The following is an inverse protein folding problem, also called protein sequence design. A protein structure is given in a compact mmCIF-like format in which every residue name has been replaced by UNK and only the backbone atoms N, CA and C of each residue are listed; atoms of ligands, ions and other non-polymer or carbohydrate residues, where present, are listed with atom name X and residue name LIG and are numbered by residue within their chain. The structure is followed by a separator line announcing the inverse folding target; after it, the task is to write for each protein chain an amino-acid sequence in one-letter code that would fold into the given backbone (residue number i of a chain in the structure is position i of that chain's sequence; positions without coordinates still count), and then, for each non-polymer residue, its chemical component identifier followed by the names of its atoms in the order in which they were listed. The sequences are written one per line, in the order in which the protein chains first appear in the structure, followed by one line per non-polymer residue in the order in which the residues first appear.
data_IF_349711959766
#
_entry.id   IF_349711959766
#
_cell.length_a   1.000
_cell.length_b   1.000
_cell.length_c   1.000
_cell.angle_alpha   90.00
_cell.angle_beta   90.00
_cell.angle_gamma   90.00
#
_symmetry.space_group_name_H-M   'P 1'
#
loop_
_entity.id
_entity.type
_entity.pdbx_description
1 polymer ?
#
# COMPACT_ATOMS: atom_id res chain seq x y z
N UNK A 1 13.57 -9.09 -9.03
CA UNK A 1 12.54 -8.51 -8.35
C UNK A 1 12.14 -6.72 -8.60
N UNK A 2 11.11 -6.34 -9.16
CA UNK A 2 11.00 -5.06 -9.04
C UNK A 2 9.96 -4.96 -8.43
N UNK A 3 10.26 -3.39 -7.49
CA UNK A 3 9.76 -3.05 -6.71
C UNK A 3 9.24 -1.80 -6.19
N UNK A 4 7.64 -1.15 -6.51
CA UNK A 4 7.56 0.11 -6.77
C UNK A 4 7.04 0.62 -5.18
N UNK A 5 6.87 2.23 -5.44
CA UNK A 5 6.50 2.65 -3.72
C UNK A 5 5.32 2.23 -3.94
N UNK A 6 5.08 1.88 -2.36
CA UNK A 6 3.28 2.08 -2.22
C UNK A 6 2.43 3.04 -2.66
N UNK A 7 2.60 4.04 -2.64
CA UNK A 7 1.67 5.33 -3.00
C UNK A 7 1.45 5.13 -4.40
N UNK A 8 2.59 4.88 -5.19
CA UNK A 8 2.25 4.60 -7.05
C UNK A 8 1.75 3.19 -7.37
N UNK A 9 1.39 1.88 -6.29
CA UNK A 9 0.61 0.86 -6.21
C UNK A 9 -0.57 1.65 -6.01
N UNK A 10 -0.65 2.19 -4.86
CA UNK A 10 -2.30 2.61 -4.69
C UNK A 10 -3.06 3.23 -5.44
N UNK A 11 -2.27 4.22 -6.01
CA UNK A 11 -2.37 5.29 -7.11
C UNK A 11 -2.96 4.42 -8.46
N UNK A 12 -2.32 3.55 -8.86
CA UNK A 12 -2.61 2.28 -9.80
C UNK A 12 -3.82 1.42 -9.54
N UNK A 13 -3.91 1.48 -8.72
CA UNK A 13 -5.60 0.74 -8.37
C UNK A 13 -6.07 1.52 -8.65
N UNK A 14 -6.32 2.42 -7.47
CA UNK A 14 -7.50 3.74 -7.97
C UNK A 14 -7.69 4.36 -9.30
N UNK A 15 -6.87 4.07 -9.88
CA UNK A 15 -7.22 4.23 -11.28
C UNK A 15 -7.77 2.80 -12.26
N UNK A 16 -7.61 1.78 -11.68
CA UNK A 16 -8.32 0.55 -12.08
C UNK A 16 -9.78 0.72 -11.43
N UNK A 17 -9.85 0.78 -10.36
CA UNK A 17 -10.83 0.41 -9.49
C UNK A 17 -11.82 1.27 -9.40
N UNK A 18 -11.56 3.02 -9.94
CA UNK A 18 -12.20 4.28 -10.45
C UNK A 18 -11.92 5.16 -10.99
N UNK A 19 -12.52 4.24 -12.46
CA UNK A 19 -11.76 4.49 -13.88
C UNK A 19 -12.74 6.25 -14.35
N UNK A 20 -13.94 6.45 -13.42
CA UNK A 20 -15.02 6.98 -13.81
C UNK A 20 -14.24 8.62 -13.06
N UNK A 21 -13.44 8.67 -11.84
CA UNK A 21 -13.23 9.73 -10.49
C UNK A 21 -11.90 10.08 -11.16
N UNK A 22 -11.99 11.85 -11.51
CA UNK A 22 -10.49 12.02 -11.39
C UNK A 22 -9.61 12.43 -10.53
N UNK A 23 -10.38 12.63 -9.03
CA UNK A 23 -9.67 13.05 -8.06
C UNK A 23 -8.96 12.21 -6.96
N UNK A 24 -7.89 11.65 -7.12
CA UNK A 24 -7.31 11.28 -5.94
C UNK A 24 -6.93 12.21 -4.94
N UNK A 25 -7.92 12.10 -3.58
CA UNK A 25 -7.64 12.53 -2.37
C UNK A 25 -6.42 11.33 -1.82
N UNK A 26 -5.81 12.10 -0.84
CA UNK A 26 -4.92 11.48 -0.06
C UNK A 26 -5.37 10.16 0.74
N UNK A 27 -6.82 10.55 1.50
CA UNK A 27 -7.63 9.38 2.40
C UNK A 27 -7.89 8.55 1.50
N UNK A 28 -7.88 8.72 0.36
CA UNK A 28 -8.55 7.22 -0.59
C UNK A 28 -7.53 6.70 -0.94
N UNK A 29 -6.50 7.28 -1.01
CA UNK A 29 -5.02 6.75 -1.31
C UNK A 29 -4.30 5.78 -0.14
N UNK A 30 -4.74 6.14 1.33
CA UNK A 30 -4.79 5.89 2.36
C UNK A 30 -5.31 4.41 2.56
N UNK A 31 -6.68 4.61 2.14
CA UNK A 31 -7.67 3.44 2.19
C UNK A 31 -7.33 2.19 1.29
N UNK A 32 -7.17 2.82 0.26
CA UNK A 32 -6.24 1.51 -1.17
C UNK A 32 -4.80 0.80 -0.46
N UNK A 33 -4.18 1.27 0.04
CA UNK A 33 -3.00 0.90 0.69
C UNK A 33 -3.16 -0.15 1.83
N UNK A 34 -4.18 0.33 2.54
CA UNK A 34 -4.59 -0.52 3.92
C UNK A 34 -5.39 -1.64 2.80
N UNK A 35 -5.98 -1.32 1.88
CA UNK A 35 -6.63 -2.73 1.46
C UNK A 35 -5.62 -3.93 0.38
N UNK A 36 -4.66 -2.89 -0.57
CA UNK A 36 -3.49 -3.36 -0.79
C UNK A 36 -2.56 -4.17 -0.02
N UNK A 37 -2.60 -3.97 1.20
CA UNK A 37 -1.92 -4.38 2.09
C UNK A 37 -2.66 -5.97 3.02
N UNK A 38 -3.86 -6.27 2.66
CA UNK A 38 -4.89 -7.38 3.45
C UNK A 38 -4.61 -8.35 1.98
N UNK A 39 -4.29 -8.20 0.87
CA UNK A 39 -3.93 -8.85 -0.43
C UNK A 39 -2.89 -9.47 -1.12
N UNK A 40 -1.50 -8.55 -0.93
CA UNK A 40 -0.33 -8.74 -0.84
C UNK A 40 0.79 -8.41 0.40
N UNK A 41 1.87 -8.40 -0.16
CA UNK A 41 3.15 -8.52 0.99
C UNK A 41 3.21 -7.05 0.33
N UNK A 42 3.77 -6.38 1.78
CA UNK A 42 4.03 -4.89 2.14
C UNK A 42 5.53 -5.56 2.56
N UNK A 43 6.89 -3.97 1.78
CA UNK A 43 8.25 -4.69 2.15
C UNK A 43 8.48 -2.97 2.88
N UNK A 44 9.15 -2.78 3.81
CA UNK A 44 10.03 -1.80 4.21
C UNK A 44 11.39 -1.65 3.31
N UNK A 45 11.57 -0.76 2.55
CA UNK A 45 12.70 -0.84 2.01
C UNK A 45 13.66 0.36 2.96
N UNK A 46 15.00 -0.43 3.31
CA UNK A 46 15.76 0.20 4.16
C UNK A 46 16.57 1.26 3.18
N UNK A 47 16.92 2.40 3.46
CA UNK A 47 17.51 3.68 2.40
C UNK A 47 18.96 3.54 2.71
N UNK A 48 19.80 2.85 3.41
CA UNK A 48 21.30 3.07 3.89
C UNK A 48 21.49 1.80 3.18
N UNK A 49 21.10 0.51 3.19
CA UNK A 49 21.30 -0.71 2.47
C UNK A 49 20.30 -1.32 1.40
N UNK A 50 19.77 -0.37 1.45
CA UNK A 50 18.57 -1.57 0.15
C UNK A 50 17.97 -2.30 0.70
N UNK A 51 17.90 -3.09 1.91
CA UNK A 51 17.60 -4.28 2.46
C UNK A 51 15.86 -4.27 2.52
N UNK A 52 14.91 -5.06 2.09
CA UNK A 52 14.05 -5.30 2.29
C UNK A 52 13.36 -5.79 3.31
N UNK A 53 12.46 -5.44 4.32
CA UNK A 53 12.54 -6.04 5.86
C UNK A 53 10.66 -6.14 5.35
N UNK A 54 10.20 -7.50 5.12
CA UNK A 54 8.49 -7.80 5.19
C UNK A 54 7.97 -7.21 6.17
N UNK A 55 7.59 -5.97 6.27
CA UNK A 55 6.17 -5.44 7.32
C UNK A 55 5.12 -6.54 7.11
N UNK A 56 4.96 -6.74 9.25
CA UNK A 56 4.06 -7.80 9.51
C UNK A 56 2.85 -7.38 9.69
N UNK A 57 2.15 -8.33 8.90
CA UNK A 57 0.37 -7.82 9.48
C UNK A 57 -0.13 -6.90 11.13
N UNK A 58 0.26 -7.57 12.04
CA UNK A 58 0.57 -7.06 13.22
C UNK A 58 0.81 -5.31 12.85
N UNK A 59 1.94 -5.18 12.46
CA UNK A 59 2.04 -3.65 12.88
C UNK A 59 1.77 -3.04 11.81
N UNK A 60 1.04 -3.58 10.26
CA UNK A 60 0.29 -2.92 10.01
C UNK A 60 -1.33 -2.63 10.64
N UNK A 61 -1.33 -3.37 10.99
CA UNK A 61 -3.06 -3.62 12.09
C UNK A 61 -2.68 -2.00 13.64
N UNK A 62 -1.36 -1.67 14.18
CA UNK A 62 -1.06 -1.41 15.12
C UNK A 62 -1.20 0.33 14.45
N UNK A 63 -1.07 0.16 12.89
CA UNK A 63 -0.70 1.83 12.43
C UNK A 63 -2.02 2.02 11.51
N UNK A 64 -1.43 3.60 11.06
CA UNK A 64 -2.59 3.90 10.27
C UNK A 64 -1.92 4.34 9.15
N UNK A 65 -2.36 4.54 7.05
CA UNK A 65 -1.42 4.71 6.69
C UNK A 65 -2.22 6.41 6.33
N UNK A 66 -1.14 7.08 6.04
CA UNK A 66 -1.03 8.32 5.80
C UNK A 66 -0.61 8.94 4.56
N UNK A 67 -0.81 10.48 4.44
CA UNK A 67 -0.30 11.12 3.70
C UNK A 67 -0.17 10.86 2.13
N UNK A 68 -1.17 10.17 1.73
CA UNK A 68 -1.66 9.49 0.43
C UNK A 68 -0.95 8.00 0.41
N UNK A 69 -0.62 6.85 1.54
CA UNK A 69 -0.10 5.97 1.41
C UNK A 69 1.86 5.87 1.48
N UNK A 70 1.95 6.95 1.53
CA UNK A 70 3.61 6.96 2.03
C UNK A 70 4.35 6.89 3.33
N UNK A 71 3.02 7.03 4.09
CA UNK A 71 3.66 6.96 5.81
C UNK A 71 2.47 5.48 6.43
N UNK A 72 2.96 5.01 7.21
CA UNK A 72 2.33 4.25 8.23
C UNK A 72 2.60 4.94 9.67
N UNK A 73 2.27 5.61 10.31
CA UNK A 73 2.04 6.13 11.39
C UNK A 73 1.65 5.29 12.75
N UNK A 74 1.95 5.69 13.90
CA UNK A 74 1.87 4.47 15.23
C UNK A 74 1.45 5.57 15.98
N UNK A 75 0.90 5.17 17.29
CA UNK A 75 0.72 6.06 18.56
C UNK A 75 1.72 6.31 19.49
N UNK A 76 2.48 5.42 19.39
CA UNK A 76 3.22 4.85 19.55
C UNK A 76 4.54 4.62 19.74
N UNK A 77 5.54 4.93 18.41
CA UNK A 77 6.60 4.56 17.68
C UNK A 77 6.93 5.28 16.36
N UNK A 78 8.06 5.19 16.48
CA UNK A 78 8.42 5.89 15.02
C UNK A 78 7.46 5.21 13.56
N UNK A 79 7.48 6.34 12.74
CA UNK A 79 6.33 6.01 11.48
C UNK A 79 7.20 4.70 10.72
N UNK A 80 6.51 4.05 9.73
CA UNK A 80 7.53 3.48 8.88
C UNK A 80 7.40 4.11 7.63
N UNK A 81 8.01 4.18 6.65
CA UNK A 81 8.07 4.97 5.33
C UNK A 81 8.73 4.37 4.48
N UNK A 82 9.06 4.57 3.18
CA UNK A 82 9.67 3.58 2.57
C UNK A 82 8.68 2.42 1.91
N UNK A 83 7.83 2.56 1.93
CA UNK A 83 6.82 1.41 1.84
C UNK A 83 7.05 0.81 0.11
N UNK A 84 7.15 -0.57 -0.09
CA UNK A 84 7.53 -0.86 -1.78
C UNK A 84 6.76 -2.00 -1.43
N UNK A 85 5.79 -2.22 -2.86
CA UNK A 85 5.52 -3.65 -3.04
C UNK A 85 5.71 -4.36 -4.44
N UNK A 86 5.32 -5.53 -4.46
CA UNK A 86 6.36 -6.35 -5.62
C UNK A 86 5.44 -5.60 -6.86
N UNK A 87 6.06 -5.10 -7.61
CA UNK A 87 5.27 -4.75 -9.11
C UNK A 87 4.56 -5.89 -9.44
N UNK A 88 5.36 -7.30 -9.77
CA UNK A 88 4.58 -8.28 -10.32
C UNK A 88 3.63 -9.02 -10.38
N UNK A 89 3.65 -8.84 -8.55
CA UNK A 89 2.20 -8.87 -7.64
C UNK A 89 1.09 -7.96 -7.90
N UNK A 90 1.15 -6.95 -7.89
CA UNK A 90 -0.11 -5.53 -8.20
C UNK A 90 -0.84 -5.90 -8.75
N UNK A 91 -1.07 -6.37 -9.98
CA UNK A 91 -2.22 -6.62 -11.13
C UNK A 91 -3.01 -7.93 -10.52
N UNK A 92 -2.49 -9.00 -9.67
CA UNK A 92 -3.44 -10.07 -9.29
C UNK A 92 -3.48 -9.50 -7.90
N UNK A 93 -3.04 -8.93 -7.40
CA UNK A 93 -3.34 -7.69 -5.77
C UNK A 93 -5.20 -6.98 -6.40
N UNK A 94 -4.67 -6.33 -7.41
CA UNK A 94 -6.19 -5.45 -7.69
C UNK A 94 -7.46 -6.13 -8.22
N UNK A 95 -6.66 -7.44 -8.56
CA UNK A 95 -7.96 -7.95 -9.31
C UNK A 95 -8.77 -8.51 -8.25
N UNK A 96 -7.95 -9.17 -6.81
CA UNK A 96 -8.83 -10.05 -5.87
C UNK A 96 -9.48 -8.10 -4.80
N UNK A 97 -8.70 -7.36 -5.40
CA UNK A 97 -10.13 -6.34 -4.21
C UNK A 97 -11.16 -6.05 -5.12
N UNK A 98 -11.03 -6.10 -6.43
CA UNK A 98 -12.41 -6.08 -7.43
C UNK A 98 -13.26 -6.97 -6.81
N UNK A 99 -12.72 -8.57 -7.07
CA UNK A 99 -13.60 -9.65 -6.81
C UNK A 99 -14.24 -9.59 -5.63
N UNK A 100 -13.69 -9.50 -4.54
CA UNK A 100 -14.10 -9.57 -2.87
C UNK A 100 -14.90 -8.51 -2.82
N UNK A 101 -15.21 -7.40 -3.55
CA UNK A 101 -15.70 -6.16 -3.16
C UNK A 101 -17.43 -6.65 -3.98
N UNK A 102 -17.32 -7.72 -4.48
CA UNK A 102 -18.65 -8.19 -5.09
C UNK A 102 -19.25 -9.31 -4.19
N UNK A 103 -18.88 -9.70 -3.04
CA UNK A 103 -18.85 -10.79 -2.36
C UNK A 103 -20.39 -10.24 -1.20
#
# INVERSE_FOLDING_TARGET
MDYIPLARAAALAYERLFPEQSAKDSKTLDMIALALSSVMALYQRDMESEALRKVDEAEIAAGRFTRGATTVEFPNKPPLRYLVVSREELPAAIEKLTSESLA
#
